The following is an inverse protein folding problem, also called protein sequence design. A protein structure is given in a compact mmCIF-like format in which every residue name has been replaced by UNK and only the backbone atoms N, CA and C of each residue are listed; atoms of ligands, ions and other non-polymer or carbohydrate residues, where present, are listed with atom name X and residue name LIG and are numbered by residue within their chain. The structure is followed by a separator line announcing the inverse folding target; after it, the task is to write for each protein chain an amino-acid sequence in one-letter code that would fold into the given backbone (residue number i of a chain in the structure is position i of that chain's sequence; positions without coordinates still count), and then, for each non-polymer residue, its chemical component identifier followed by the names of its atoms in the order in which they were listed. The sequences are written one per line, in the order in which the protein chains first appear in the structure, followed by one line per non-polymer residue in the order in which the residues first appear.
data_IF_900877237829
#
_entry.id   IF_900877237829
#
_cell.length_a   1.000
_cell.length_b   1.000
_cell.length_c   1.000
_cell.angle_alpha   90.00
_cell.angle_beta   90.00
_cell.angle_gamma   90.00
#
_symmetry.space_group_name_H-M   'P 1'
#
loop_
_entity.id
_entity.type
_entity.pdbx_description
1 polymer ?
#
# COMPACT_ATOMS: atom_id res chain seq x y z
N UNK A 1 26.14 9.76 1.68
CA UNK A 1 25.26 9.57 2.87
C UNK A 1 24.63 8.32 2.74
N UNK A 2 24.04 7.73 4.00
CA UNK A 2 22.91 6.45 3.60
C UNK A 2 21.87 7.33 3.25
N UNK A 3 21.44 8.56 3.93
CA UNK A 3 20.25 9.39 4.03
C UNK A 3 19.95 9.32 2.22
N UNK A 4 21.25 10.39 1.28
CA UNK A 4 21.12 10.43 0.40
C UNK A 4 20.96 9.30 -0.68
N UNK A 5 21.42 7.97 -0.33
CA UNK A 5 21.35 6.62 -1.34
C UNK A 5 19.29 6.35 -1.10
N UNK A 6 19.09 6.49 0.38
CA UNK A 6 17.39 6.15 0.42
C UNK A 6 16.97 7.29 -0.32
N UNK A 7 16.80 8.64 -0.23
CA UNK A 7 16.19 9.41 -0.71
C UNK A 7 16.06 9.32 -2.76
N UNK A 8 17.70 8.90 -2.66
CA UNK A 8 17.46 8.68 -4.60
C UNK A 8 16.60 7.42 -4.96
N UNK A 9 16.99 6.51 -4.21
CA UNK A 9 16.31 5.40 -4.47
C UNK A 9 14.48 5.36 -4.44
N UNK A 10 14.22 6.10 -3.64
CA UNK A 10 12.99 6.52 -3.09
C UNK A 10 12.68 7.23 -4.15
N UNK A 11 12.91 8.42 -4.61
CA UNK A 11 12.68 9.44 -5.49
C UNK A 11 12.59 8.28 -7.19
N UNK A 12 13.77 7.57 -7.34
CA UNK A 12 13.79 6.69 -8.76
C UNK A 12 12.43 5.93 -8.66
N UNK A 13 12.36 5.42 -7.48
CA UNK A 13 10.96 3.94 -7.33
C UNK A 13 9.48 4.76 -7.83
N UNK A 14 9.55 6.25 -7.13
CA UNK A 14 8.30 6.92 -7.18
C UNK A 14 7.84 7.25 -8.32
N UNK A 15 9.14 7.72 -9.39
CA UNK A 15 9.10 8.54 -10.46
C UNK A 15 8.17 7.22 -11.49
N UNK A 16 8.53 5.60 -11.32
CA UNK A 16 8.07 4.61 -11.88
C UNK A 16 7.22 4.21 -11.28
N UNK A 17 6.58 4.85 -10.42
CA UNK A 17 4.91 4.14 -9.86
C UNK A 17 4.41 4.73 -10.74
N UNK A 18 3.49 4.01 -11.00
CA UNK A 18 2.39 4.00 -12.07
C UNK A 18 0.89 3.82 -11.15
N UNK A 19 0.62 2.95 -10.25
CA UNK A 19 -0.48 2.93 -9.84
C UNK A 19 -0.41 2.59 -8.35
N UNK A 20 -1.23 4.02 -7.34
CA UNK A 20 -1.23 3.99 -5.88
C UNK A 20 -0.62 2.66 -4.88
N UNK A 21 -1.03 1.73 -5.70
CA UNK A 21 -0.54 0.19 -4.78
C UNK A 21 1.07 -0.06 -4.61
N UNK A 22 1.48 0.48 -5.58
CA UNK A 22 2.94 0.65 -5.96
C UNK A 22 3.60 1.61 -5.26
N UNK A 23 3.05 2.93 -4.92
CA UNK A 23 3.31 4.00 -4.15
C UNK A 23 3.39 3.46 -2.69
N UNK A 24 2.16 2.48 -2.29
CA UNK A 24 1.77 2.62 -0.71
C UNK A 24 2.81 1.06 -0.03
N UNK A 25 3.18 0.70 -1.52
CA UNK A 25 4.29 -0.84 -0.99
C UNK A 25 5.49 -0.01 -1.07
N UNK A 26 5.81 0.90 -1.73
CA UNK A 26 7.32 1.80 -1.40
C UNK A 26 7.70 2.39 -0.52
N UNK A 27 6.24 3.16 -0.12
CA UNK A 27 7.10 4.27 1.22
C UNK A 27 6.46 3.56 2.40
N UNK A 28 5.64 2.83 2.50
CA UNK A 28 5.17 1.95 3.87
C UNK A 28 6.38 1.42 4.07
N UNK A 29 7.80 1.16 4.07
CA UNK A 29 8.80 0.89 4.73
C UNK A 29 9.45 1.76 5.33
N UNK A 30 9.41 2.97 5.18
CA UNK A 30 9.89 4.30 5.84
C UNK A 30 9.15 4.81 6.78
N UNK A 31 9.57 5.45 7.77
CA UNK A 31 8.88 6.27 8.82
C UNK A 31 8.22 7.70 8.54
N UNK A 32 7.39 7.99 8.94
CA UNK A 32 6.90 9.37 8.62
C UNK A 32 8.35 10.65 8.52
N UNK A 33 8.77 10.75 9.82
CA UNK A 33 10.31 11.15 9.88
C UNK A 33 11.12 11.17 8.05
N UNK A 34 11.74 10.21 8.12
CA UNK A 34 11.85 9.82 6.70
C UNK A 34 11.48 10.33 5.82
N UNK A 35 10.37 10.56 5.51
CA UNK A 35 9.51 10.66 4.42
C UNK A 35 8.87 12.22 4.52
N UNK A 36 9.33 12.66 5.42
CA UNK A 36 9.03 14.27 5.45
C UNK A 36 10.03 14.59 4.99
N UNK A 37 11.47 14.02 5.30
CA UNK A 37 13.05 14.54 5.04
C UNK A 37 13.05 14.57 3.33
N UNK A 38 13.01 13.11 2.49
CA UNK A 38 12.86 12.49 1.47
C UNK A 38 12.07 13.76 0.64
N UNK A 39 10.64 14.30 1.06
CA UNK A 39 9.40 15.13 0.24
C UNK A 39 10.71 16.52 0.73
N UNK A 40 11.08 16.99 1.56
CA UNK A 40 11.58 18.17 1.25
C UNK A 40 12.82 18.62 0.65
N UNK A 41 13.48 17.57 0.27
CA UNK A 41 14.42 17.33 -0.72
C UNK A 41 14.75 17.15 -2.57
N UNK A 42 13.00 16.93 -2.26
CA UNK A 42 12.60 16.33 -3.52
C UNK A 42 12.05 17.09 -4.70
N UNK A 43 11.73 17.39 -5.69
CA UNK A 43 11.36 17.93 -6.70
C UNK A 43 9.84 18.02 -6.47
N UNK A 44 8.76 18.90 -7.25
CA UNK A 44 7.74 18.86 -6.70
C UNK A 44 6.92 18.27 -6.94
N UNK A 45 6.86 17.10 -7.74
CA UNK A 45 6.09 16.03 -8.38
C UNK A 45 6.37 14.71 -7.30
N UNK A 46 7.68 14.75 -7.36
CA UNK A 46 7.90 13.76 -5.95
C UNK A 46 7.25 13.96 -4.59
N UNK A 47 7.39 15.30 -3.87
CA UNK A 47 6.69 15.67 -2.74
C UNK A 47 5.41 16.05 -2.64
N UNK A 48 4.70 16.28 -4.19
CA UNK A 48 3.32 15.33 -4.38
C UNK A 48 2.80 13.92 -3.84
N UNK A 49 3.54 13.29 -4.50
CA UNK A 49 3.17 11.74 -4.26
C UNK A 49 3.41 11.28 -3.00
N UNK A 50 4.80 12.04 -2.18
CA UNK A 50 4.47 11.31 -0.84
C UNK A 50 3.65 12.07 -0.16
N UNK A 51 3.57 13.37 -0.29
CA UNK A 51 2.20 14.17 0.65
C UNK A 51 0.61 13.32 0.32
N UNK A 52 0.42 12.62 -0.74
CA UNK A 52 -1.14 12.15 -1.19
C UNK A 52 -1.10 11.02 -0.52
N UNK A 53 0.64 9.82 -0.55
CA UNK A 53 0.30 8.56 0.55
C UNK A 53 -0.05 9.28 2.10
N UNK A 54 0.67 10.31 2.45
CA UNK A 54 0.93 10.71 3.62
C UNK A 54 -0.59 11.15 4.58
N UNK A 55 -1.43 11.58 3.29
CA UNK A 55 -2.56 12.25 3.37
C UNK A 55 -3.54 11.33 3.16
N UNK A 56 -3.97 10.62 1.89
CA UNK A 56 -4.81 9.94 1.79
C UNK A 56 -4.61 8.03 1.55
N UNK A 57 -3.56 7.89 0.90
CA UNK A 57 -3.42 6.56 0.97
C UNK A 57 -2.85 5.49 2.37
N UNK A 58 -2.22 6.37 2.87
CA UNK A 58 -2.28 5.97 4.27
C UNK A 58 -3.27 5.70 5.42
N UNK A 59 -4.40 6.12 4.95
CA UNK A 59 -5.57 6.16 5.67
C UNK A 59 -6.47 5.09 5.03
N UNK A 60 -6.07 4.65 3.91
CA UNK A 60 -7.14 3.99 3.31
C UNK A 60 -7.16 1.91 4.17
N UNK A 61 -7.94 1.40 4.13
CA UNK A 61 -7.89 0.22 5.00
C UNK A 61 -8.79 -0.56 3.59
N UNK A 62 -7.79 -1.98 4.16
CA UNK A 62 -8.59 -2.85 3.39
C UNK A 62 -9.93 -2.77 3.70
N UNK A 63 -10.75 -4.01 2.29
CA UNK A 63 -12.75 -3.81 2.83
C UNK A 63 -12.76 -4.93 3.60
N UNK A 64 -11.98 -5.68 4.04
CA UNK A 64 -12.28 -6.58 4.59
C UNK A 64 -11.28 -6.95 5.87
N UNK A 65 -11.24 -7.27 7.53
CA UNK A 65 -10.43 -7.11 8.23
C UNK A 65 -9.92 -8.41 8.81
N UNK A 66 -9.85 -8.37 9.82
CA UNK A 66 -9.17 -10.17 10.50
C UNK A 66 -10.35 -10.77 10.66
N UNK A 67 -11.39 -10.12 11.15
CA UNK A 67 -12.66 -10.98 11.85
C UNK A 67 -13.18 -11.41 10.17
N UNK A 68 -13.43 -10.64 9.52
CA UNK A 68 -14.49 -11.54 8.00
C UNK A 68 -13.38 -12.21 7.65
N UNK A 69 -12.07 -12.15 7.70
CA UNK A 69 -11.15 -13.66 6.77
C UNK A 69 -11.63 -14.77 7.76
N UNK A 70 -11.84 -14.59 9.21
CA UNK A 70 -11.67 -15.59 10.03
C UNK A 70 -12.83 -16.31 9.52
N UNK A 71 -14.14 -15.32 9.04
CA UNK A 71 -15.48 -15.99 9.10
C UNK A 71 -15.52 -16.60 7.76
N UNK A 72 -14.63 -16.21 6.75
CA UNK A 72 -14.78 -17.14 5.87
C UNK A 72 -13.47 -18.54 5.90
N UNK A 73 -13.22 -18.37 6.69
CA UNK A 73 -12.69 -19.71 6.64
C UNK A 73 -11.03 -19.68 6.86
N UNK A 74 -10.32 -18.65 6.68
CA UNK A 74 -8.80 -18.40 6.57
C UNK A 74 -8.18 -18.78 8.37
N UNK A 75 -7.01 -19.17 7.90
CA UNK A 75 -6.34 -19.33 9.21
C UNK A 75 -5.33 -17.75 9.60
N UNK A 76 -5.50 -17.09 10.87
CA UNK A 76 -5.08 -16.40 11.18
C UNK A 76 -3.20 -16.78 11.35
N UNK A 77 -2.32 -15.84 10.49
CA UNK A 77 -1.28 -16.07 10.52
C UNK A 77 -0.61 -14.86 9.55
N UNK A 78 0.49 -15.30 9.13
CA UNK A 78 1.68 -14.50 8.03
C UNK A 78 0.46 -14.30 6.88
N UNK A 79 -0.40 -15.44 6.32
CA UNK A 79 -1.42 -15.47 5.18
C UNK A 79 -2.00 -14.64 5.52
N UNK A 80 -2.53 -14.08 6.44
CA UNK A 80 -3.54 -12.81 6.95
C UNK A 80 -3.07 -11.56 6.52
N UNK A 81 -1.95 -11.14 6.76
CA UNK A 81 -1.48 -9.58 5.97
C UNK A 81 -0.73 -10.00 4.99
N UNK A 82 -0.87 -11.05 4.08
CA UNK A 82 -0.16 -11.56 2.76
C UNK A 82 -1.63 -11.31 1.74
N UNK A 83 -2.65 -11.44 2.65
CA UNK A 83 -4.17 -11.66 1.80
C UNK A 83 -4.83 -9.97 2.03
N UNK A 84 -4.38 -9.09 3.20
CA UNK A 84 -4.72 -7.40 3.40
C UNK A 84 -4.04 -7.04 2.91
N UNK A 85 -2.97 -7.23 2.50
CA UNK A 85 -2.17 -6.62 1.69
C UNK A 85 -2.60 -6.41 0.05
N UNK A 86 -2.90 -7.74 -0.37
CA UNK A 86 -3.06 -7.95 -1.52
C UNK A 86 -4.60 -7.30 -1.83
N UNK A 87 -5.18 -6.93 -0.76
CA UNK A 87 -6.88 -6.45 -1.09
C UNK A 87 -6.40 -4.90 -1.06
N UNK A 88 -6.09 -4.52 -0.03
CA UNK A 88 -5.71 -3.32 -0.66
C UNK A 88 -5.37 -2.71 -1.44
N UNK A 89 -4.48 -2.90 -2.15
CA UNK A 89 -3.53 -3.24 -3.31
C UNK A 89 -4.85 -2.76 -4.66
N UNK A 90 -5.71 -4.10 -4.25
CA UNK A 90 -6.26 -4.15 -5.43
C UNK A 90 -7.64 -3.04 -5.19
N UNK A 91 -7.92 -2.57 -4.14
CA UNK A 91 -8.80 -1.59 -3.95
C UNK A 91 -8.23 -0.27 -4.31
N UNK A 92 -7.21 -0.19 -3.90
CA UNK A 92 -6.45 1.34 -4.12
C UNK A 92 -6.48 1.45 -6.21
N UNK A 93 -6.38 -0.06 -6.68
CA UNK A 93 -6.18 0.21 -7.84
C UNK A 93 -7.15 0.19 -8.71
N UNK A 94 -8.32 0.40 -7.74
CA UNK A 94 -10.06 0.42 -8.75
C UNK A 94 -10.33 -1.69 -9.07
N UNK A 95 -9.19 -2.49 -8.67
CA UNK A 95 -10.07 -3.93 -9.19
C UNK A 95 -11.04 -3.63 -8.04
N UNK A 96 -11.33 -3.59 -7.31
CA UNK A 96 -12.50 -4.27 -5.90
C UNK A 96 -12.82 -2.92 -5.43
N UNK A 97 -14.32 -2.73 -5.41
CA UNK A 97 -14.86 -1.59 -4.60
C UNK A 97 -15.96 -1.63 -3.27
N UNK A 98 -16.23 -2.94 -3.76
CA UNK A 98 -17.10 -3.54 -2.56
C UNK A 98 -16.77 -4.68 -1.59
N UNK A 99 -17.21 -5.01 -0.30
CA UNK A 99 -16.94 -6.42 0.22
C UNK A 99 -17.05 -8.35 -0.57
N UNK A 100 -18.48 -7.44 -1.55
CA UNK A 100 -18.59 -8.33 -2.13
C UNK A 100 -17.60 -9.16 -3.30
N UNK A 101 -17.16 -7.76 -4.15
CA UNK A 101 -16.05 -8.28 -4.87
C UNK A 101 -14.68 -8.69 -4.06
N UNK A 102 -14.52 -7.96 -2.99
CA UNK A 102 -13.60 -8.56 -2.05
C UNK A 102 -13.04 -10.19 -1.79
N UNK A 103 -14.79 -10.57 -1.54
CA UNK A 103 -14.63 -12.07 -0.99
C UNK A 103 -14.66 -12.56 -2.36
N UNK A 104 -14.91 -12.31 -3.52
CA UNK A 104 -14.75 -13.25 -5.11
C UNK A 104 -13.16 -12.98 -5.42
N UNK A 105 -12.79 -11.71 -4.46
CA UNK A 105 -11.12 -11.40 -5.37
C UNK A 105 -10.25 -12.71 -4.27
N UNK A 106 -10.87 -12.71 -2.98
CA UNK A 106 -10.09 -14.07 -2.46
C UNK A 106 -10.09 -15.01 -2.77
N UNK A 107 -11.52 -15.77 -3.36
CA UNK A 107 -11.74 -16.51 -3.23
C UNK A 107 -10.85 -16.87 -4.80
N UNK A 108 -10.80 -15.87 -5.72
CA UNK A 108 -9.98 -16.33 -6.66
C UNK A 108 -8.58 -16.38 -6.62
N UNK A 109 -7.55 -15.78 -6.04
CA UNK A 109 -6.46 -15.44 -5.98
C UNK A 109 -5.88 -15.96 -4.60
N UNK A 110 -6.69 -16.75 -3.82
CA UNK A 110 -6.14 -16.61 -2.50
C UNK A 110 -7.29 -18.08 -1.49
N UNK A 111 -7.17 -19.13 -2.60
CA UNK A 111 -8.22 -20.58 -2.56
C UNK A 111 -7.69 -21.17 -0.90
N UNK A 112 -8.51 -21.31 -0.02
CA UNK A 112 -7.93 -22.23 1.01
C UNK A 112 -7.40 -23.56 1.02
#
# INVERSE_FOLDING_TARGET
GNLAKVKNTVVEHLDKCQKPSEVVKLLRKYDLPMLMFIALQSPRIIRRKIWHYLTVLSNVKPLLNGNDMKKMGYKPGAQYKEILDGLLAAYLDGEIEDKSMAEEFLKRNYPK
#
